data_IF_858648999241
#
_entry.id   IF_858648999241
#
_cell.length_a   1.000
_cell.length_b   1.000
_cell.length_c   1.000
_cell.angle_alpha   90.00
_cell.angle_beta   90.00
_cell.angle_gamma   90.00
#
_symmetry.space_group_name_H-M   'P 1'
#
loop_
_entity.id
_entity.type
_entity.pdbx_description
1 polymer ?
#
# COMPACT_ATOMS: atom_id res chain seq x y z
N UNK A 1 35.01 7.93 -0.32
CA UNK A 1 33.71 7.26 -0.70
C UNK A 1 32.87 8.03 -1.03
N UNK A 2 31.57 8.36 -1.59
CA UNK A 2 30.72 9.41 -1.47
C UNK A 2 29.62 8.70 -0.66
N UNK A 3 29.11 9.55 0.43
CA UNK A 3 28.50 9.18 1.49
C UNK A 3 27.07 8.92 0.55
N UNK A 4 25.77 7.98 1.58
CA UNK A 4 24.52 7.72 0.85
C UNK A 4 23.91 8.51 1.32
N UNK A 5 22.89 8.86 0.68
CA UNK A 5 21.85 10.06 0.35
C UNK A 5 20.73 9.34 1.68
N UNK A 6 19.91 9.45 2.33
CA UNK A 6 18.68 9.13 3.17
C UNK A 6 18.11 8.34 2.48
N UNK A 7 17.93 8.74 1.38
CA UNK A 7 16.79 7.70 0.41
C UNK A 7 17.48 6.28 0.09
N UNK A 8 18.63 6.63 -0.17
CA UNK A 8 19.46 5.07 -0.26
C UNK A 8 19.74 4.22 0.83
N UNK A 9 20.05 5.07 1.93
CA UNK A 9 19.80 3.96 3.29
C UNK A 9 18.69 3.71 3.71
N UNK A 10 17.31 4.41 3.60
CA UNK A 10 16.07 4.17 3.44
C UNK A 10 15.57 2.71 2.82
N UNK A 11 15.63 3.03 1.08
CA UNK A 11 15.85 1.85 0.17
C UNK A 11 16.77 0.44 0.91
N UNK A 12 18.30 0.68 1.17
CA UNK A 12 18.48 -0.68 1.79
C UNK A 12 18.26 -1.04 3.10
N UNK A 13 17.79 -0.14 3.85
CA UNK A 13 17.05 -0.66 5.01
C UNK A 13 16.05 -1.52 5.10
N UNK A 14 14.98 -0.64 4.56
CA UNK A 14 13.44 -1.54 3.95
C UNK A 14 14.25 -3.05 2.96
N UNK A 15 14.91 -3.06 2.37
CA UNK A 15 15.14 -4.01 1.59
C UNK A 15 16.16 -5.61 2.35
N UNK A 16 16.70 -5.15 3.01
CA UNK A 16 17.26 -5.63 4.42
C UNK A 16 16.28 -6.63 5.05
N UNK A 17 15.19 -5.38 5.86
CA UNK A 17 14.26 -5.80 6.50
C UNK A 17 13.41 -7.01 5.77
N UNK A 18 13.08 -6.51 4.66
CA UNK A 18 11.88 -7.75 3.87
C UNK A 18 13.12 -8.63 3.61
N UNK A 19 14.02 -9.06 3.56
CA UNK A 19 14.92 -10.16 3.19
C UNK A 19 14.65 -11.07 4.42
N UNK A 20 15.35 -10.28 5.54
CA UNK A 20 15.30 -10.69 7.37
C UNK A 20 14.16 -11.30 7.72
N UNK A 21 13.29 -10.64 7.54
CA UNK A 21 11.75 -10.67 8.22
C UNK A 21 10.66 -11.49 7.35
N UNK A 22 10.80 -10.73 6.03
CA UNK A 22 9.53 -11.56 4.77
C UNK A 22 8.35 -10.11 5.10
N UNK A 23 7.57 -9.88 4.34
CA UNK A 23 6.82 -8.91 3.86
C UNK A 23 5.61 -8.59 4.85
N UNK A 24 5.18 -9.47 5.61
CA UNK A 24 3.94 -9.66 6.72
C UNK A 24 5.04 -8.71 8.23
N UNK A 25 5.78 -9.73 8.92
CA UNK A 25 6.33 -9.12 9.66
C UNK A 25 7.03 -8.00 9.68
N UNK A 26 7.83 -7.20 8.48
CA UNK A 26 8.45 -6.20 7.99
C UNK A 26 7.35 -5.29 7.98
N UNK A 27 6.61 -5.23 7.79
CA UNK A 27 5.35 -4.11 8.21
C UNK A 27 4.98 -4.29 9.43
N UNK A 28 4.77 -5.25 10.27
CA UNK A 28 5.01 -5.26 11.48
C UNK A 28 6.22 -4.52 12.65
N UNK A 29 6.91 -4.79 12.09
CA UNK A 29 8.20 -4.22 12.59
C UNK A 29 8.12 -2.67 12.30
N UNK A 30 8.22 -2.11 10.92
CA UNK A 30 7.82 -0.60 11.28
C UNK A 30 6.28 -0.22 11.58
N UNK A 31 5.32 -0.92 12.06
CA UNK A 31 4.67 -0.48 12.70
C UNK A 31 4.69 -0.25 14.08
N UNK A 32 5.54 -0.99 14.92
CA UNK A 32 6.24 -0.90 16.26
C UNK A 32 6.41 0.58 16.21
N UNK A 33 7.21 1.26 15.75
CA UNK A 33 8.21 2.13 15.80
C UNK A 33 7.54 3.54 14.66
N UNK A 34 6.67 3.26 13.72
CA UNK A 34 5.76 4.48 13.01
C UNK A 34 4.34 3.98 13.86
N UNK A 35 3.43 4.80 14.44
CA UNK A 35 2.77 4.78 14.44
C UNK A 35 1.70 4.69 13.45
N UNK A 36 1.87 4.92 12.05
CA UNK A 36 0.93 5.70 10.78
C UNK A 36 0.59 6.71 11.41
N UNK A 37 0.42 7.32 10.33
CA UNK A 37 -0.55 8.88 10.07
C UNK A 37 -1.35 8.43 9.06
N UNK A 38 -2.72 9.35 9.11
CA UNK A 38 -4.02 8.97 8.10
C UNK A 38 -4.75 8.12 9.06
N UNK A 39 -5.95 8.87 8.82
CA UNK A 39 -7.44 8.01 8.98
C UNK A 39 -7.46 6.90 7.47
N UNK A 40 -6.95 6.66 7.27
CA UNK A 40 -7.61 5.37 6.14
C UNK A 40 -8.68 5.42 5.67
N UNK A 41 -9.69 5.10 6.98
CA UNK A 41 -10.91 4.48 7.09
C UNK A 41 -12.18 6.34 6.74
N UNK A 42 -11.41 7.17 7.06
CA UNK A 42 -11.99 8.94 6.90
C UNK A 42 -11.54 8.63 5.63
N UNK A 43 -10.65 8.93 4.79
CA UNK A 43 -9.83 9.22 3.42
C UNK A 43 -10.49 8.35 3.00
N UNK A 44 -10.80 7.32 2.72
CA UNK A 44 -11.05 6.07 2.18
C UNK A 44 -12.74 6.65 1.99
N UNK A 45 -13.51 6.96 2.94
CA UNK A 45 -15.02 7.12 2.75
C UNK A 45 -14.96 8.33 1.78
N UNK A 46 -14.19 9.50 1.83
CA UNK A 46 -13.92 10.44 0.71
C UNK A 46 -14.15 10.00 -0.71
N UNK A 47 -13.95 9.28 -0.99
CA UNK A 47 -13.58 9.26 -2.53
C UNK A 47 -14.19 7.54 -3.19
N UNK A 48 -14.16 6.84 -2.19
CA UNK A 48 -15.03 5.66 -2.55
C UNK A 48 -16.42 5.84 -2.53
N UNK A 49 -17.01 5.75 -3.63
CA UNK A 49 -18.18 5.66 -4.31
C UNK A 49 -18.96 4.14 -3.15
N UNK A 50 -19.84 3.58 -2.71
CA UNK A 50 -20.43 2.88 -1.76
C UNK A 50 -21.61 2.90 -2.87
N UNK A 51 -21.31 3.36 -4.11
CA UNK A 51 -22.81 2.79 -5.42
C UNK A 51 -22.41 1.09 -6.10
N UNK A 52 -22.58 0.33 -5.14
CA UNK A 52 -22.73 -0.94 -5.39
C UNK A 52 -23.39 -1.36 -7.13
N UNK A 53 -24.06 -0.44 -7.20
CA UNK A 53 -24.70 -0.55 -8.39
C UNK A 53 -24.06 -0.09 -10.21
N UNK A 54 -23.55 0.75 -9.75
CA UNK A 54 -22.13 1.48 -10.84
C UNK A 54 -20.63 0.26 -10.66
N UNK A 55 -20.47 0.01 -9.63
CA UNK A 55 -19.37 -1.26 -9.39
C UNK A 55 -19.89 -2.19 -10.22
N UNK A 56 -20.97 -2.50 -10.17
CA UNK A 56 -21.72 -3.90 -10.89
C UNK A 56 -22.08 -3.70 -12.46
N UNK A 57 -22.50 -2.68 -12.86
CA UNK A 57 -22.54 -2.23 -14.23
C UNK A 57 -20.58 -2.31 -14.81
N UNK A 58 -19.64 -1.76 -14.30
CA UNK A 58 -18.41 -1.55 -14.70
C UNK A 58 -17.73 -3.05 -15.17
N UNK A 59 -17.68 -3.87 -13.36
CA UNK A 59 -17.59 -5.55 -14.19
C UNK A 59 -18.39 -6.00 -14.96
N UNK A 60 -19.24 -6.03 -14.84
CA UNK A 60 -20.15 -6.59 -16.40
C UNK A 60 -20.11 -6.18 -17.91
N UNK A 61 -19.27 -4.98 -18.14
CA UNK A 61 -19.21 -3.88 -18.99
C UNK A 61 -17.68 -4.85 -19.74
N UNK A 62 -16.58 -5.06 -18.51
CA UNK A 62 -15.46 -5.21 -18.87
C UNK A 62 -15.56 -7.45 -19.17
N UNK A 63 -16.44 -7.67 -18.55
CA UNK A 63 -16.53 -9.19 -19.12
C UNK A 63 -16.94 -9.19 -20.13
N UNK A 64 -17.62 -8.20 -20.74
CA UNK A 64 -18.26 -8.31 -22.42
C UNK A 64 -17.28 -7.32 -23.63
N UNK A 65 -16.54 -7.21 -22.92
CA UNK A 65 -14.89 -6.53 -23.24
C UNK A 65 -14.23 -7.72 -23.75
N UNK A 66 -14.45 -8.85 -23.32
CA UNK A 66 -13.43 -9.72 -23.08
C UNK A 66 -13.89 -11.06 -23.83
N UNK A 67 -15.00 -10.58 -24.43
CA UNK A 67 -16.15 -11.55 -25.74
C UNK A 67 -15.86 -11.39 -26.91
#
# INVERSE_FOLDING_TARGET
MKAKTLHEIHDEGMNALRERLGPVDMIRFIQMFDSGKGDYTKERRQWLSNDLDEICKEIQEMQKKLE
#
